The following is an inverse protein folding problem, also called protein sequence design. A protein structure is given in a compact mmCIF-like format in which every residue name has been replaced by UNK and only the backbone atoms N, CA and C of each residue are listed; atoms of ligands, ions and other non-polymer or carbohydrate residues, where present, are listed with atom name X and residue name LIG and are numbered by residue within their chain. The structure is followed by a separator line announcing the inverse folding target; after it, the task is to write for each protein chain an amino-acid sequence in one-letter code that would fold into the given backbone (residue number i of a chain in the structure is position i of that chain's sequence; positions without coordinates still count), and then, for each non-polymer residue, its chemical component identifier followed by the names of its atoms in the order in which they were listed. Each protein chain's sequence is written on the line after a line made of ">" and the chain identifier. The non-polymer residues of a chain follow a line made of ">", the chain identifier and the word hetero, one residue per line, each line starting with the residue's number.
data_IF_753059715837
#
_entry.id   IF_753059715837
#
_cell.length_a   1.000
_cell.length_b   1.000
_cell.length_c   1.000
_cell.angle_alpha   90.00
_cell.angle_beta   90.00
_cell.angle_gamma   90.00
#
_symmetry.space_group_name_H-M   'P 1'
#
loop_
_entity.id
_entity.type
_entity.pdbx_description
1 polymer ?
#
# COMPACT_ATOMS: atom_id res chain seq x y z
N UNK A 1 7.10 -13.89 -54.58
CA UNK A 1 6.21 -13.33 -53.66
C UNK A 1 6.67 -14.52 -52.55
N UNK A 2 7.51 -13.83 -51.79
CA UNK A 2 8.49 -14.84 -50.69
C UNK A 2 7.45 -14.45 -49.16
N UNK A 3 7.26 -15.61 -49.01
CA UNK A 3 6.24 -15.26 -47.50
C UNK A 3 7.39 -14.79 -46.07
N UNK A 4 7.23 -13.94 -45.42
CA UNK A 4 7.66 -13.80 -44.52
C UNK A 4 7.50 -14.50 -43.15
N UNK A 5 8.78 -14.91 -42.74
CA UNK A 5 8.83 -16.00 -41.77
C UNK A 5 7.86 -16.21 -40.11
N UNK A 6 7.16 -16.64 -40.39
CA UNK A 6 6.44 -16.77 -38.70
C UNK A 6 7.67 -16.61 -38.11
N UNK A 7 7.28 -15.81 -36.71
CA UNK A 7 7.80 -15.11 -35.57
C UNK A 7 7.30 -16.41 -34.57
N UNK A 8 7.61 -17.36 -34.18
CA UNK A 8 7.75 -18.13 -33.49
C UNK A 8 8.24 -17.87 -32.06
N UNK A 9 7.61 -17.25 -31.43
CA UNK A 9 8.32 -16.82 -29.77
C UNK A 9 7.58 -17.91 -29.25
N UNK A 10 8.83 -18.56 -28.98
CA UNK A 10 8.95 -19.64 -27.93
C UNK A 10 8.33 -19.40 -26.74
N UNK A 11 7.42 -18.84 -26.21
CA UNK A 11 6.87 -18.72 -24.76
C UNK A 11 7.10 -20.02 -23.62
N UNK A 12 8.47 -20.46 -23.69
CA UNK A 12 9.18 -21.28 -22.74
C UNK A 12 8.04 -21.42 -21.53
N UNK A 13 8.79 -19.76 -20.99
CA UNK A 13 7.82 -20.08 -19.56
C UNK A 13 6.84 -19.69 -19.39
N UNK A 14 5.70 -19.66 -20.43
CA UNK A 14 4.63 -19.51 -20.35
C UNK A 14 4.02 -21.05 -20.66
N UNK A 15 4.83 -21.70 -21.06
CA UNK A 15 4.67 -23.43 -21.08
C UNK A 15 4.62 -23.57 -19.87
N UNK A 16 5.67 -23.98 -19.07
CA UNK A 16 5.82 -24.17 -17.71
C UNK A 16 4.88 -24.07 -16.66
N UNK A 17 4.61 -22.69 -17.00
CA UNK A 17 3.84 -22.04 -16.36
C UNK A 17 2.41 -22.67 -16.45
N UNK A 18 1.93 -22.73 -17.68
CA UNK A 18 0.47 -23.84 -17.78
C UNK A 18 0.29 -25.14 -17.58
N UNK A 19 1.76 -26.14 -17.59
CA UNK A 19 1.66 -27.51 -17.41
C UNK A 19 1.71 -27.38 -15.60
N UNK A 20 2.51 -26.57 -15.04
CA UNK A 20 1.96 -26.60 -13.84
C UNK A 20 0.97 -26.14 -13.17
N UNK A 21 0.76 -25.07 -13.20
CA UNK A 21 -0.81 -25.02 -12.99
C UNK A 21 -2.10 -25.94 -13.02
N UNK A 22 -1.90 -26.84 -14.41
CA UNK A 22 -2.42 -27.59 -15.22
C UNK A 22 -2.50 -28.75 -13.56
N UNK A 23 -1.51 -28.74 -13.51
CA UNK A 23 -0.94 -30.15 -12.39
C UNK A 23 -1.37 -29.99 -10.99
N UNK A 24 -1.32 -28.59 -10.57
CA UNK A 24 -1.81 -28.26 -9.30
C UNK A 24 -3.57 -27.70 -9.01
N UNK A 25 -3.68 -27.66 -10.38
CA UNK A 25 -5.53 -28.12 -10.16
C UNK A 25 -6.14 -29.47 -10.13
N UNK A 26 -4.82 -30.42 -11.15
CA UNK A 26 -5.17 -32.01 -11.07
C UNK A 26 -5.01 -32.52 -9.53
N UNK A 27 -3.82 -31.91 -8.59
CA UNK A 27 -4.35 -32.40 -7.31
C UNK A 27 -5.00 -31.71 -6.34
N UNK A 28 -5.35 -30.37 -6.74
CA UNK A 28 -6.70 -29.62 -5.67
C UNK A 28 -7.58 -30.36 -6.25
N UNK A 29 -7.83 -31.62 -7.18
CA UNK A 29 -9.45 -31.67 -7.38
C UNK A 29 -9.41 -33.26 -6.80
N UNK A 30 -8.38 -34.16 -5.55
CA UNK A 30 -8.00 -35.32 -5.16
C UNK A 30 -8.65 -35.14 -4.00
N UNK A 31 -9.68 -35.73 -3.76
CA UNK A 31 -10.15 -36.37 -2.28
C UNK A 31 -8.65 -36.76 -1.27
N UNK A 32 -8.68 -36.09 -0.44
CA UNK A 32 -7.81 -35.75 0.79
C UNK A 32 -6.44 -35.30 1.13
N UNK A 33 -6.59 -34.56 -0.45
CA UNK A 33 -5.08 -33.14 -0.11
C UNK A 33 -5.52 -32.22 0.54
N UNK A 34 -5.01 -31.75 1.86
CA UNK A 34 -5.48 -30.43 1.53
C UNK A 34 -5.58 -29.22 0.83
N UNK A 35 -6.53 -28.47 0.41
CA UNK A 35 -6.50 -27.35 -0.44
C UNK A 35 -5.60 -26.02 0.00
N UNK A 36 -5.08 -26.03 0.82
CA UNK A 36 -3.58 -24.53 1.55
C UNK A 36 -2.63 -25.19 1.16
N UNK A 37 -1.79 -23.92 1.27
CA UNK A 37 -0.02 -23.40 1.31
C UNK A 37 0.71 -25.23 2.32
N UNK A 38 -0.22 -24.93 2.96
CA UNK A 38 0.44 -25.88 4.66
C UNK A 38 -0.49 -25.96 5.27
N UNK A 39 -0.82 -27.10 6.22
CA UNK A 39 -1.46 -27.61 7.40
C UNK A 39 -0.85 -28.44 7.70
N UNK A 40 -0.92 -27.93 9.73
CA UNK A 40 -0.51 -28.71 10.46
C UNK A 40 -0.76 -29.52 10.67
N UNK A 41 0.05 -30.71 10.96
CA UNK A 41 -0.92 -32.09 11.92
C UNK A 41 -0.67 -32.20 13.62
N UNK A 42 -1.90 -33.20 13.85
CA UNK A 42 -1.88 -33.37 14.77
C UNK A 42 -0.01 -33.77 15.61
N UNK A 43 0.51 -34.35 14.69
CA UNK A 43 1.89 -34.90 15.30
C UNK A 43 3.05 -33.55 15.67
N UNK A 44 2.72 -32.37 15.53
CA UNK A 44 2.72 -31.44 14.81
C UNK A 44 4.34 -31.28 13.46
N UNK A 45 3.93 -32.18 12.49
CA UNK A 45 4.54 -32.03 11.21
C UNK A 45 3.56 -31.34 10.37
N UNK A 46 4.10 -30.60 9.25
CA UNK A 46 3.45 -29.64 8.41
C UNK A 46 3.27 -30.25 7.04
N UNK A 47 2.30 -30.96 6.80
CA UNK A 47 1.77 -31.18 5.14
C UNK A 47 2.60 -29.52 4.21
N UNK A 48 3.12 -29.75 3.08
CA UNK A 48 3.15 -28.18 2.05
C UNK A 48 3.01 -28.80 0.49
N UNK A 49 2.06 -28.55 0.49
CA UNK A 49 1.48 -27.96 -1.09
C UNK A 49 2.67 -28.18 -2.19
N UNK A 50 3.24 -27.36 -2.14
CA UNK A 50 4.62 -27.22 -2.84
C UNK A 50 5.64 -27.78 -2.69
N UNK A 51 5.76 -28.66 -2.17
CA UNK A 51 6.63 -30.26 -1.88
C UNK A 51 5.69 -31.16 -3.07
N UNK A 52 4.54 -31.13 -2.49
CA UNK A 52 3.62 -32.25 -2.92
C UNK A 52 3.83 -32.18 -4.62
N UNK A 53 3.50 -31.20 -4.97
CA UNK A 53 3.81 -30.42 -6.21
C UNK A 53 4.93 -30.61 -7.30
N UNK A 54 6.29 -30.57 -5.89
CA UNK A 54 7.85 -31.13 -6.82
C UNK A 54 7.43 -32.28 -6.84
N UNK A 55 7.57 -33.20 -5.68
CA UNK A 55 7.25 -34.64 -5.77
C UNK A 55 6.63 -35.36 -6.87
N UNK A 56 5.24 -34.87 -7.52
CA UNK A 56 4.82 -35.48 -8.43
C UNK A 56 5.34 -35.28 -9.48
N UNK A 57 5.02 -33.72 -9.87
CA UNK A 57 5.98 -33.42 -11.20
C UNK A 57 7.20 -33.79 -11.10
N UNK A 58 8.39 -34.60 -10.48
CA UNK A 58 9.51 -34.82 -10.23
C UNK A 58 9.03 -36.65 -11.34
N UNK A 59 8.15 -37.41 -10.24
CA UNK A 59 7.59 -38.61 -10.97
C UNK A 59 7.71 -38.62 -12.07
N UNK A 60 6.38 -37.54 -12.66
CA UNK A 60 5.71 -37.84 -13.89
C UNK A 60 7.07 -37.46 -14.75
N UNK A 61 7.81 -36.47 -14.90
CA UNK A 61 9.33 -35.89 -15.69
C UNK A 61 9.92 -37.34 -15.75
N UNK A 62 10.38 -37.89 -14.86
CA UNK A 62 11.50 -38.85 -14.81
C UNK A 62 11.15 -40.24 -15.39
N UNK A 63 9.82 -40.24 -15.56
CA UNK A 63 8.95 -41.53 -16.26
C UNK A 63 9.04 -42.68 -15.38
N UNK A 64 8.91 -42.64 -13.89
CA UNK A 64 9.54 -43.69 -13.20
C UNK A 64 7.88 -43.97 -12.58
N UNK A 65 6.49 -43.70 -13.45
CA UNK A 65 4.96 -44.33 -13.54
C UNK A 65 4.42 -44.18 -14.56
N UNK A 66 4.93 -44.73 -15.76
CA UNK A 66 4.43 -43.96 -17.04
C UNK A 66 3.01 -44.45 -16.97
N UNK A 67 2.64 -45.17 -16.36
CA UNK A 67 0.86 -46.15 -16.42
C UNK A 67 0.24 -46.00 -15.31
N UNK A 68 0.53 -45.02 -14.54
CA UNK A 68 -0.19 -44.68 -13.03
C UNK A 68 -0.84 -42.90 -13.32
N UNK A 69 -2.28 -43.60 -12.52
CA UNK A 69 -2.68 -42.65 -12.28
C UNK A 69 -2.14 -41.21 -11.54
N UNK A 70 -2.38 -40.03 -12.04
CA UNK A 70 -1.96 -38.68 -11.26
C UNK A 70 -2.22 -39.17 -9.86
N UNK A 71 -3.77 -38.88 -9.28
CA UNK A 71 -4.19 -39.61 -8.34
C UNK A 71 -3.01 -40.56 -7.26
N UNK A 72 -2.68 -41.78 -7.80
CA UNK A 72 -2.53 -42.64 -7.23
C UNK A 72 -0.57 -42.35 -6.56
N UNK A 73 -0.28 -41.49 -7.87
CA UNK A 73 1.40 -41.27 -7.57
C UNK A 73 1.14 -40.26 -6.23
N UNK A 74 0.25 -39.06 -7.05
CA UNK A 74 0.13 -38.21 -5.52
C UNK A 74 -0.68 -38.41 -3.77
N UNK A 75 -1.26 -39.82 -3.91
CA UNK A 75 -1.48 -40.52 -2.92
C UNK A 75 -0.17 -41.16 -2.13
N UNK A 76 0.68 -41.95 -3.28
CA UNK A 76 1.84 -42.13 -2.74
C UNK A 76 2.75 -41.85 -2.46
N UNK A 77 2.77 -40.47 -2.32
CA UNK A 77 3.78 -39.37 -2.26
C UNK A 77 3.34 -38.25 -1.01
N UNK A 78 2.22 -38.40 -0.81
CA UNK A 78 1.89 -37.38 0.23
C UNK A 78 2.20 -37.35 1.56
N UNK A 79 2.35 -38.46 2.09
CA UNK A 79 2.89 -38.64 3.22
C UNK A 79 4.47 -38.18 3.22
N UNK A 80 5.92 -37.98 1.90
CA UNK A 80 6.51 -37.30 2.08
C UNK A 80 6.31 -35.63 1.83
N UNK A 81 5.36 -35.47 1.36
CA UNK A 81 5.00 -33.98 1.47
C UNK A 81 4.57 -33.25 2.98
N UNK A 82 4.93 -34.50 3.74
CA UNK A 82 4.41 -34.09 5.26
C UNK A 82 6.14 -34.30 6.12
N UNK A 83 6.18 -33.05 6.35
CA UNK A 83 8.07 -32.40 6.55
C UNK A 83 7.78 -32.02 8.05
N UNK A 84 8.93 -31.42 9.07
CA UNK A 84 9.66 -31.03 9.61
C UNK A 84 8.99 -29.46 9.78
N UNK A 85 8.92 -28.49 10.95
CA UNK A 85 8.88 -27.40 10.70
C UNK A 85 9.88 -26.75 10.37
N UNK A 86 10.87 -26.84 11.22
CA UNK A 86 12.08 -26.25 10.61
C UNK A 86 12.50 -26.43 9.08
N UNK A 87 11.88 -27.64 8.03
CA UNK A 87 12.11 -27.55 6.54
C UNK A 87 11.21 -27.06 5.82
N UNK A 88 10.15 -26.98 6.67
CA UNK A 88 8.95 -26.03 6.09
C UNK A 88 9.46 -24.87 5.87
N UNK A 89 9.64 -24.06 7.19
CA UNK A 89 10.23 -22.81 6.90
C UNK A 89 11.50 -22.56 6.17
N UNK A 90 12.08 -23.25 6.15
CA UNK A 90 13.64 -22.98 5.82
C UNK A 90 13.87 -22.91 4.27
N UNK A 91 13.38 -24.30 3.88
CA UNK A 91 13.13 -24.65 2.30
C UNK A 91 12.06 -24.41 1.56
N UNK A 92 10.97 -23.99 2.00
CA UNK A 92 9.78 -24.11 1.34
C UNK A 92 9.34 -22.43 1.77
N UNK A 93 9.43 -21.91 2.78
CA UNK A 93 9.71 -20.51 2.98
C UNK A 93 8.24 -20.28 3.72
N UNK A 94 7.91 -21.41 4.60
CA UNK A 94 6.29 -21.31 4.98
C UNK A 94 6.60 -20.20 6.25
N UNK A 95 5.34 -19.85 6.01
CA UNK A 95 5.28 -18.81 7.11
C UNK A 95 3.69 -18.66 7.72
N UNK A 96 3.94 -18.46 9.34
CA UNK A 96 2.60 -19.16 10.07
C UNK A 96 1.52 -17.83 10.07
N UNK A 97 0.23 -17.91 9.77
CA UNK A 97 -0.32 -17.04 9.26
C UNK A 97 -0.83 -16.93 10.74
N UNK A 98 -1.03 -15.26 10.90
CA UNK A 98 -1.28 -14.04 10.19
C UNK A 98 -0.30 -13.39 9.86
N UNK A 99 0.95 -13.83 10.12
CA UNK A 99 2.46 -12.97 10.13
C UNK A 99 2.94 -13.19 9.11
N UNK A 100 3.60 -12.02 8.42
CA UNK A 100 4.78 -11.59 7.53
C UNK A 100 6.09 -11.44 8.01
N UNK A 101 6.83 -11.81 6.79
CA UNK A 101 8.39 -11.31 7.27
C UNK A 101 8.48 -9.93 6.66
N UNK A 102 9.14 -8.96 7.58
CA UNK A 102 9.65 -7.78 6.62
C UNK A 102 11.14 -7.73 7.07
N UNK A 103 11.40 -6.90 6.10
CA UNK A 103 12.20 -6.90 5.52
C UNK A 103 13.32 -5.52 5.80
N UNK A 104 12.37 -4.20 5.89
CA UNK A 104 12.59 -2.73 6.14
C UNK A 104 12.28 -2.57 7.04
N UNK A 105 11.81 -2.73 8.30
CA UNK A 105 11.42 -1.83 9.27
C UNK A 105 12.55 -1.11 10.03
N UNK A 106 12.08 0.05 10.32
CA UNK A 106 13.29 1.42 10.56
C UNK A 106 13.99 0.83 11.60
N UNK A 107 13.46 -0.06 12.79
CA UNK A 107 14.14 -0.39 13.95
C UNK A 107 15.06 -1.68 13.16
N UNK A 108 15.26 -2.21 12.31
CA UNK A 108 15.94 -3.10 11.91
C UNK A 108 17.16 -2.69 10.94
N UNK A 109 17.94 -3.40 10.86
CA UNK A 109 19.50 -2.82 10.32
C UNK A 109 19.11 -3.72 8.97
N UNK A 110 20.31 -3.14 7.84
CA UNK A 110 19.90 -3.45 6.53
C UNK A 110 20.50 -4.96 6.95
N UNK A 111 19.44 -5.97 6.67
CA UNK A 111 19.35 -7.41 6.38
C UNK A 111 18.88 -8.19 7.50
N UNK A 112 18.60 -7.61 8.63
CA UNK A 112 17.70 -7.74 10.11
C UNK A 112 16.36 -7.81 9.17
N UNK A 113 15.42 -8.91 9.86
CA UNK A 113 14.15 -9.01 9.92
C UNK A 113 13.09 -9.41 10.95
N UNK A 114 11.70 -8.90 10.76
CA UNK A 114 11.29 -8.99 11.89
C UNK A 114 10.01 -9.70 11.73
N UNK A 115 9.19 -10.45 12.47
CA UNK A 115 7.58 -10.95 12.18
C UNK A 115 6.53 -10.31 12.69
N UNK A 116 5.80 -10.14 11.46
CA UNK A 116 4.52 -8.76 11.92
C UNK A 116 3.83 -9.55 11.42
N UNK A 117 2.74 -9.53 12.74
CA UNK A 117 0.69 -9.48 12.81
C UNK A 117 0.68 -9.07 11.30
N UNK A 118 0.39 -9.46 10.31
CA UNK A 118 -0.42 -8.15 9.09
C UNK A 118 -1.39 -7.66 9.54
N UNK A 119 -2.53 -8.80 9.88
CA UNK A 119 -3.53 -7.97 10.73
C UNK A 119 -3.76 -6.61 11.33
N UNK A 120 -2.89 -6.31 12.21
CA UNK A 120 -2.35 -5.78 13.03
C UNK A 120 -1.64 -4.43 12.91
N UNK A 121 -0.96 -5.14 11.78
CA UNK A 121 0.48 -3.86 11.69
C UNK A 121 1.42 -3.51 12.71
N UNK A 122 1.37 -5.31 13.56
CA UNK A 122 2.14 -5.50 14.73
C UNK A 122 3.40 -6.47 14.40
N UNK A 123 4.59 -5.81 15.11
CA UNK A 123 5.30 -7.01 15.18
C UNK A 123 6.02 -7.76 16.55
N UNK A 124 6.83 -8.96 16.47
CA UNK A 124 6.86 -9.28 17.28
C UNK A 124 8.14 -8.64 18.13
N UNK A 125 8.52 -8.42 19.48
CA UNK A 125 9.56 -8.11 20.17
C UNK A 125 11.06 -7.81 19.39
N UNK A 126 11.09 -8.90 19.20
CA UNK A 126 12.66 -9.41 18.79
C UNK A 126 12.96 -9.09 17.21
N UNK A 127 14.22 -9.17 17.10
CA UNK A 127 14.40 -8.66 15.35
C UNK A 127 15.71 -9.64 15.55
N UNK A 128 15.44 -10.24 14.06
CA UNK A 128 16.44 -11.25 13.61
C UNK A 128 17.55 -11.66 13.02
N UNK A 129 18.34 -11.61 12.91
CA UNK A 129 19.64 -11.69 11.32
C UNK A 129 19.13 -12.40 10.73
N UNK A 130 18.42 -13.69 10.40
CA UNK A 130 18.71 -14.29 9.12
C UNK A 130 17.64 -15.14 9.48
N UNK A 131 17.44 -15.95 8.46
CA UNK A 131 16.23 -17.24 8.21
C UNK A 131 16.37 -18.25 9.24
N UNK A 132 17.40 -18.72 9.70
CA UNK A 132 17.95 -19.73 10.61
C UNK A 132 17.63 -19.27 11.72
N UNK A 133 18.33 -17.80 12.45
CA UNK A 133 17.54 -17.36 14.10
C UNK A 133 16.08 -16.73 13.95
N UNK A 134 15.43 -16.78 12.90
CA UNK A 134 13.73 -16.73 13.19
C UNK A 134 13.18 -18.16 12.96
N UNK A 135 13.86 -19.35 12.47
CA UNK A 135 12.73 -20.36 12.24
C UNK A 135 12.16 -20.92 13.63
N UNK A 136 13.12 -20.96 15.18
CA UNK A 136 12.39 -21.37 15.96
C UNK A 136 11.25 -20.58 16.57
N UNK A 137 11.22 -18.96 16.26
CA UNK A 137 10.16 -18.43 16.54
C UNK A 137 8.59 -18.36 15.94
N UNK A 138 8.81 -19.23 14.19
CA UNK A 138 8.08 -19.45 13.31
C UNK A 138 7.65 -20.47 13.65
N UNK A 139 8.82 -21.48 14.10
CA UNK A 139 8.07 -22.74 13.97
C UNK A 139 7.38 -23.01 15.71
N UNK A 140 7.05 -22.20 17.16
CA UNK A 140 6.65 -21.97 18.05
C UNK A 140 5.37 -21.40 17.74
N UNK A 141 5.28 -20.68 16.70
CA UNK A 141 3.41 -20.05 16.43
C UNK A 141 3.15 -21.08 14.91
N UNK A 142 3.76 -21.84 14.71
CA UNK A 142 3.13 -22.63 13.70
C UNK A 142 2.28 -23.58 14.53
N UNK A 143 3.24 -24.17 15.14
CA UNK A 143 2.74 -25.18 16.26
C UNK A 143 1.55 -24.81 16.81
N UNK A 144 1.02 -23.12 17.23
CA UNK A 144 0.42 -22.67 17.93
C UNK A 144 0.23 -22.10 19.67
N UNK A 145 1.89 -22.51 19.43
CA UNK A 145 2.18 -21.94 20.57
C UNK A 145 2.57 -19.82 20.45
N UNK A 146 3.43 -19.64 21.53
CA UNK A 146 3.40 -18.27 21.26
C UNK A 146 4.99 -18.03 20.95
N UNK A 147 5.87 -16.94 21.20
CA UNK A 147 7.29 -16.58 21.27
C UNK A 147 7.15 -16.37 22.31
N UNK A 148 7.91 -15.94 23.34
CA UNK A 148 7.84 -15.61 24.47
C UNK A 148 9.78 -15.99 24.83
N UNK A 149 10.61 -15.94 24.26
CA UNK A 149 12.21 -15.90 24.74
C UNK A 149 12.46 -14.91 25.68
N UNK A 150 12.26 -15.45 26.81
CA UNK A 150 12.61 -14.56 28.26
C UNK A 150 14.45 -14.48 27.73
N UNK A 151 15.00 -13.10 27.23
CA UNK A 151 16.32 -12.86 26.80
C UNK A 151 16.71 -11.90 27.28
N UNK A 152 17.86 -11.94 27.96
CA UNK A 152 18.84 -11.14 28.56
C UNK A 152 19.65 -9.74 27.18
N UNK A 153 19.37 -9.75 26.33
CA UNK A 153 19.55 -8.88 25.52
C UNK A 153 18.59 -7.74 24.89
N UNK A 154 17.41 -7.98 25.03
CA UNK A 154 16.43 -7.09 24.15
C UNK A 154 15.92 -5.46 25.25
N UNK A 155 16.99 -5.18 25.97
CA UNK A 155 16.67 -4.22 26.65
C UNK A 155 17.51 -2.82 26.08
N UNK A 156 18.55 -2.85 24.90
CA UNK A 156 19.33 -2.03 24.59
C UNK A 156 18.87 -1.70 23.18
N UNK A 157 18.48 -3.10 22.34
CA UNK A 157 18.09 -2.41 20.93
C UNK A 157 16.69 -2.00 20.98
N UNK A 158 15.92 -2.18 21.37
CA UNK A 158 14.48 -1.94 21.17
C UNK A 158 14.33 -0.12 21.73
N UNK A 159 15.59 0.30 22.47
CA UNK A 159 15.64 1.76 22.91
C UNK A 159 14.88 3.26 21.89
N UNK A 160 15.31 2.74 20.85
CA UNK A 160 14.80 3.12 19.89
C UNK A 160 13.27 3.64 19.46
N UNK A 161 12.30 2.54 19.40
CA UNK A 161 11.03 2.71 19.25
C UNK A 161 10.14 2.66 20.24
N UNK A 162 9.45 3.66 20.00
CA UNK A 162 8.49 4.15 20.98
C UNK A 162 7.08 3.51 20.77
N UNK A 163 6.90 2.44 20.41
CA UNK A 163 5.83 1.24 19.87
C UNK A 163 4.86 1.35 20.81
N UNK A 164 3.59 1.44 20.47
CA UNK A 164 2.57 0.89 22.03
C UNK A 164 2.64 -0.73 22.38
N UNK A 165 2.96 -1.42 23.11
CA UNK A 165 2.75 -2.38 23.25
C UNK A 165 1.48 -2.83 24.20
N UNK A 166 1.35 -4.27 23.20
CA UNK A 166 0.06 -5.20 23.78
C UNK A 166 0.27 -6.63 23.55
N UNK A 167 -0.30 -7.52 24.51
CA UNK A 167 -0.09 -8.87 24.73
C UNK A 167 -1.72 -9.41 23.71
N UNK A 168 -2.12 -10.28 22.51
CA UNK A 168 -2.73 -11.11 21.80
C UNK A 168 -2.26 -12.28 22.51
N UNK A 169 -3.36 -12.66 22.95
CA UNK A 169 -3.74 -14.83 22.67
C UNK A 169 -1.84 -15.43 23.31
N UNK A 170 -1.73 -14.37 24.36
CA UNK A 170 -0.26 -14.39 25.29
C UNK A 170 1.19 -14.19 24.60
N UNK A 171 0.85 -13.62 23.30
CA UNK A 171 2.40 -13.17 22.05
C UNK A 171 2.16 -11.61 22.47
N UNK A 172 3.57 -11.47 23.17
CA UNK A 172 3.66 -9.88 23.06
C UNK A 172 3.77 -9.36 21.34
N UNK A 173 3.21 -8.06 21.40
CA UNK A 173 3.51 -7.47 20.44
C UNK A 173 3.63 -5.78 20.15
N UNK A 174 4.44 -5.72 19.23
CA UNK A 174 4.60 -3.74 19.23
C UNK A 174 3.79 -3.00 17.57
N UNK A 175 3.06 -2.39 18.13
CA UNK A 175 2.47 -1.55 17.02
C UNK A 175 3.14 -0.82 16.28
N UNK A 176 3.47 -0.58 15.00
CA UNK A 176 4.20 0.01 14.14
C UNK A 176 3.79 1.44 14.47
N UNK A 177 2.59 2.05 14.52
CA UNK A 177 1.82 3.21 14.50
C UNK A 177 0.67 2.93 15.90
N UNK A 178 1.54 3.98 16.71
CA UNK A 178 0.52 4.12 17.82
C UNK A 178 -1.10 4.36 17.63
N UNK A 179 -1.64 3.89 18.42
CA UNK A 179 -3.42 3.94 18.11
C UNK A 179 -3.54 4.86 19.35
N UNK A 180 -4.52 5.89 18.95
CA UNK A 180 -5.20 6.86 19.93
C UNK A 180 -5.16 8.22 19.54
N UNK A 181 -6.56 8.90 20.30
CA UNK A 181 -7.20 10.08 20.10
C UNK A 181 -5.68 11.07 20.25
N UNK A 182 -4.78 11.17 21.22
CA UNK A 182 -4.00 11.40 21.43
C UNK A 182 -2.73 11.72 20.29
N UNK A 183 -2.39 10.68 19.13
CA UNK A 183 -1.84 11.02 18.16
C UNK A 183 -2.39 11.24 17.06
N UNK A 184 -3.68 11.16 17.09
CA UNK A 184 -4.14 12.68 15.97
C UNK A 184 -3.39 14.05 16.03
N UNK A 185 -2.95 14.37 14.78
CA UNK A 185 -3.05 16.01 14.72
C UNK A 185 -4.27 17.26 15.11
N UNK A 186 -4.02 18.09 15.61
CA UNK A 186 -5.25 19.09 15.42
C UNK A 186 -5.66 19.47 14.41
N UNK A 187 -7.44 18.61 14.75
CA UNK A 187 -7.99 18.85 13.26
C UNK A 187 -7.86 20.41 12.89
N UNK A 188 -7.69 20.34 11.51
CA UNK A 188 -8.14 21.86 11.06
C UNK A 188 -9.08 22.10 10.54
N UNK A 189 -9.46 23.19 10.62
CA UNK A 189 -10.95 24.12 10.40
C UNK A 189 -11.10 24.23 8.66
N UNK A 190 -11.83 23.61 8.48
CA UNK A 190 -11.95 24.01 7.00
C UNK A 190 -13.19 25.36 6.58
N UNK A 191 -11.91 26.13 5.88
CA UNK A 191 -12.80 27.93 6.04
C UNK A 191 -13.37 27.27 4.52
N UNK A 192 -14.47 28.35 5.07
CA UNK A 192 -15.80 28.50 3.63
C UNK A 192 -15.12 29.52 2.32
N UNK A 193 -15.68 29.05 1.33
CA UNK A 193 -15.64 29.97 0.79
C UNK A 193 -16.51 31.35 0.46
N UNK A 194 -15.85 32.94 0.81
CA UNK A 194 -16.72 33.60 0.57
C UNK A 194 -17.62 33.91 -0.66
N UNK A 195 -19.56 33.93 -0.01
CA UNK A 195 -20.13 34.18 -1.04
C UNK A 195 -20.01 34.86 -2.04
N UNK A 196 -19.36 35.99 -2.15
CA UNK A 196 -18.94 36.79 -3.75
C UNK A 196 -18.17 35.91 -4.53
N UNK A 197 -17.08 35.13 -3.91
CA UNK A 197 -16.67 33.73 -5.01
C UNK A 197 -17.41 33.40 -5.32
N UNK A 198 -18.37 32.87 -4.85
CA UNK A 198 -19.18 31.55 -5.80
C UNK A 198 -19.75 31.59 -7.26
N UNK A 199 -19.55 30.88 -8.08
CA UNK A 199 -19.67 30.54 -9.26
C UNK A 199 -21.52 30.27 -9.59
N UNK A 200 -22.54 30.88 -9.95
CA UNK A 200 -23.48 30.07 -10.58
C UNK A 200 -23.29 28.81 -11.62
N UNK A 201 -23.64 27.54 -11.19
CA UNK A 201 -23.05 26.33 -12.14
C UNK A 201 -24.79 26.65 -12.74
N UNK A 202 -24.32 25.99 -13.98
CA UNK A 202 -25.79 25.58 -14.29
C UNK A 202 -25.95 24.37 -14.56
N UNK A 203 -27.15 23.94 -13.96
CA UNK A 203 -27.72 22.34 -14.19
C UNK A 203 -26.96 20.84 -14.85
N UNK A 204 -26.39 21.05 -15.38
CA UNK A 204 -25.82 20.19 -16.26
C UNK A 204 -24.31 19.69 -15.58
N UNK A 205 -23.83 20.28 -14.97
CA UNK A 205 -22.19 19.67 -14.87
C UNK A 205 -22.59 19.15 -13.17
N UNK A 206 -23.42 18.39 -12.60
CA UNK A 206 -23.49 17.94 -11.49
C UNK A 206 -23.91 16.38 -11.33
N UNK A 207 -24.32 16.25 -12.70
CA UNK A 207 -24.06 14.88 -12.87
C UNK A 207 -23.24 13.77 -13.47
N UNK A 208 -21.72 14.76 -13.70
CA UNK A 208 -20.55 14.12 -14.03
C UNK A 208 -19.22 14.23 -12.97
N UNK A 209 -20.02 14.81 -12.05
CA UNK A 209 -19.40 15.48 -11.15
C UNK A 209 -19.49 14.34 -9.87
N UNK A 210 -20.65 13.97 -9.35
CA UNK A 210 -21.27 12.54 -8.64
C UNK A 210 -20.15 11.20 -8.77
N UNK A 211 -19.44 11.49 -10.05
CA UNK A 211 -18.58 9.48 -9.90
C UNK A 211 -16.99 9.85 -10.12
N UNK A 212 -16.82 10.93 -9.27
CA UNK A 212 -15.41 11.27 -9.29
C UNK A 212 -15.26 11.25 -7.50
N UNK A 213 -15.40 10.21 -6.99
CA UNK A 213 -14.37 9.37 -6.01
C UNK A 213 -14.44 10.20 -4.93
N UNK A 214 -15.96 9.78 -4.50
CA UNK A 214 -16.27 10.23 -2.82
C UNK A 214 -15.24 9.25 -1.80
N UNK A 215 -14.09 9.63 -1.34
CA UNK A 215 -13.28 8.69 -0.78
C UNK A 215 -14.97 8.32 0.47
N UNK A 216 -14.27 6.51 0.52
CA UNK A 216 -15.26 5.65 1.24
C UNK A 216 -14.44 5.51 3.22
N UNK A 217 -15.27 5.62 4.22
CA UNK A 217 -14.68 5.86 4.98
C UNK A 217 -13.48 4.29 5.35
N UNK A 218 -12.74 4.31 6.29
CA UNK A 218 -11.82 2.77 6.06
C UNK A 218 -12.83 1.79 7.49
N UNK A 219 -13.76 2.86 8.23
CA UNK A 219 -14.45 2.10 8.87
C UNK A 219 -15.71 2.49 8.64
N UNK A 220 -16.26 1.95 7.10
CA UNK A 220 -17.67 1.52 6.70
C UNK A 220 -18.54 0.94 7.08
N UNK A 221 -19.66 1.41 6.97
CA UNK A 221 -21.13 0.42 7.67
C UNK A 221 -20.95 -0.93 7.96
N UNK A 222 -19.85 -1.53 7.04
CA UNK A 222 -19.79 -3.08 6.75
C UNK A 222 -18.88 -3.81 7.87
N UNK A 223 -17.73 -2.70 8.30
CA UNK A 223 -17.02 -2.48 9.73
C UNK A 223 -17.09 -3.08 11.02
N UNK A 224 -17.28 -3.97 11.47
CA UNK A 224 -18.20 -3.67 13.07
C UNK A 224 -16.97 -4.45 13.86
N UNK A 225 -17.19 -3.23 15.32
CA UNK A 225 -16.18 -3.73 16.38
C UNK A 225 -16.34 -5.43 16.90
N UNK A 226 -15.31 -6.06 16.91
CA UNK A 226 -15.26 -7.22 17.58
C UNK A 226 -13.99 -7.46 18.75
N UNK A 227 -14.45 -7.94 19.66
CA UNK A 227 -13.67 -7.63 20.87
C UNK A 227 -12.47 -8.78 20.76
N UNK A 228 -11.27 -8.18 21.11
CA UNK A 228 -10.37 -9.40 21.32
C UNK A 228 -8.91 -8.68 20.66
N UNK A 229 -8.98 -7.68 20.47
CA UNK A 229 -7.97 -6.81 19.80
C UNK A 229 -7.64 -5.17 21.08
N UNK A 230 -6.72 -5.38 22.44
CA UNK A 230 -6.42 -5.16 22.99
C UNK A 230 -6.15 -3.67 22.89
N UNK A 231 -5.69 -2.89 22.30
CA UNK A 231 -5.70 -1.71 21.94
C UNK A 231 -6.88 -0.49 21.37
N UNK A 232 -7.61 -1.41 20.88
CA UNK A 232 -8.99 -0.85 20.63
C UNK A 232 -10.07 -1.22 21.32
N UNK A 233 -10.84 -0.59 22.38
CA UNK A 233 -12.15 -0.72 23.04
C UNK A 233 -13.13 -0.03 22.07
N UNK A 234 -14.64 -0.37 22.65
CA UNK A 234 -15.70 -0.60 21.88
C UNK A 234 -15.86 0.97 21.96
N UNK A 235 -15.66 1.78 22.89
CA UNK A 235 -15.63 3.25 23.31
C UNK A 235 -14.58 4.19 21.78
N UNK A 236 -13.64 3.70 21.68
CA UNK A 236 -12.19 4.07 20.99
C UNK A 236 -12.93 4.19 19.27
N UNK A 237 -12.81 2.75 19.36
CA UNK A 237 -13.88 2.46 17.48
C UNK A 237 -14.41 3.34 17.38
N UNK A 238 -15.76 3.39 18.00
CA UNK A 238 -16.76 4.21 17.90
C UNK A 238 -16.54 5.55 17.79
N UNK A 239 -15.64 5.98 18.65
CA UNK A 239 -15.14 7.63 18.49
C UNK A 239 -14.84 7.65 17.24
N UNK A 240 -13.63 7.02 16.94
CA UNK A 240 -12.39 7.19 15.68
C UNK A 240 -13.57 7.12 14.16
N UNK A 241 -14.57 6.16 14.29
CA UNK A 241 -15.66 5.98 13.39
C UNK A 241 -16.45 7.50 13.15
N UNK A 242 -16.76 8.08 14.37
CA UNK A 242 -17.13 8.92 14.26
C UNK A 242 -16.35 10.16 13.36
N UNK A 243 -14.75 10.50 13.91
CA UNK A 243 -13.97 11.77 13.47
C UNK A 243 -13.63 10.88 12.02
N UNK A 244 -13.89 9.78 11.55
CA UNK A 244 -13.51 9.84 10.10
C UNK A 244 -14.47 10.28 9.06
N UNK A 245 -15.89 9.99 9.93
CA UNK A 245 -17.26 10.13 9.04
C UNK A 245 -17.55 11.76 8.86
N UNK A 246 -17.52 12.35 9.67
CA UNK A 246 -17.33 13.84 10.34
C UNK A 246 -16.21 14.30 8.93
N UNK A 247 -15.15 13.91 9.23
CA UNK A 247 -13.88 14.19 8.33
C UNK A 247 -14.12 14.29 6.93
N UNK A 248 -14.70 13.02 7.07
CA UNK A 248 -14.91 13.17 5.37
C UNK A 248 -16.36 13.51 5.00
N UNK A 249 -17.24 14.02 5.63
CA UNK A 249 -18.02 14.52 5.15
C UNK A 249 -17.98 16.17 4.66
N UNK A 250 -16.77 16.84 5.98
CA UNK A 250 -16.46 18.28 6.07
C UNK A 250 -15.22 18.42 4.47
N UNK A 251 -14.53 17.57 4.50
CA UNK A 251 -13.59 17.42 3.43
C UNK A 251 -14.54 16.88 1.86
N UNK A 252 -15.49 16.38 1.53
CA UNK A 252 -16.51 16.33 0.14
C UNK A 252 -16.74 17.45 0.29
N UNK A 253 -17.56 18.06 1.35
CA UNK A 253 -18.49 19.25 0.93
C UNK A 253 -17.13 20.27 0.27
N UNK A 254 -15.83 20.34 0.74
CA UNK A 254 -15.29 21.61 0.49
C UNK A 254 -14.55 21.15 -0.75
N UNK A 255 -14.26 19.56 -1.20
CA UNK A 255 -13.61 19.16 -2.60
C UNK A 255 -15.20 19.47 -3.93
N UNK A 256 -15.91 19.62 -3.17
CA UNK A 256 -17.32 19.74 -3.75
C UNK A 256 -17.47 20.98 -4.74
N UNK A 257 -17.19 21.60 -3.58
CA UNK A 257 -17.16 23.63 -3.49
C UNK A 257 -15.73 23.84 -4.32
N UNK A 258 -15.14 23.24 -4.13
CA UNK A 258 -14.14 23.29 -5.15
C UNK A 258 -14.05 23.15 -6.54
N UNK A 259 -14.79 21.75 -7.13
CA UNK A 259 -14.94 21.27 -8.28
C UNK A 259 -16.22 21.96 -8.82
N UNK A 260 -17.02 22.21 -8.20
CA UNK A 260 -18.38 23.30 -8.54
C UNK A 260 -17.71 24.80 -9.11
N UNK A 261 -16.98 24.93 -8.25
CA UNK A 261 -15.77 26.71 -8.84
C UNK A 261 -14.70 25.89 -9.99
N UNK A 262 -14.98 24.39 -10.66
CA UNK A 262 -13.92 24.47 -11.44
C UNK A 262 -14.40 25.16 -12.50
N UNK A 263 -13.08 25.68 -13.47
CA UNK A 263 -12.93 26.82 -14.12
C UNK A 263 -11.98 27.89 -13.84
N UNK A 264 -11.39 27.68 -12.51
CA UNK A 264 -10.60 28.41 -12.09
C UNK A 264 -8.70 27.74 -11.16
N UNK A 265 -8.99 26.73 -12.04
CA UNK A 265 -7.59 26.14 -12.22
C UNK A 265 -6.35 26.84 -12.64
N UNK A 266 -6.82 27.83 -13.48
CA UNK A 266 -6.23 29.03 -13.88
C UNK A 266 -6.27 30.20 -12.75
N UNK A 267 -6.85 30.18 -12.03
CA UNK A 267 -6.59 31.07 -10.63
C UNK A 267 -5.36 30.67 -9.65
N UNK A 268 -5.17 29.36 -9.69
CA UNK A 268 -4.51 28.66 -8.63
C UNK A 268 -2.65 29.11 -9.33
N UNK A 269 -2.66 29.13 -11.11
CA UNK A 269 -1.74 29.09 -11.66
C UNK A 269 -1.41 30.46 -11.72
N UNK A 270 -2.42 31.76 -11.77
CA UNK A 270 -2.31 32.70 -11.87
C UNK A 270 -1.41 33.14 -9.94
N UNK A 271 -2.06 32.87 -9.51
CA UNK A 271 -1.85 33.26 -7.47
C UNK A 271 -0.25 32.71 -7.74
N UNK A 272 0.16 31.44 -8.02
CA UNK A 272 1.42 30.86 -8.09
C UNK A 272 2.52 31.83 -8.82
N UNK A 273 1.87 31.94 -9.85
CA UNK A 273 2.57 33.00 -10.49
C UNK A 273 2.66 34.90 -10.53
N UNK A 274 2.20 35.15 -9.39
CA UNK A 274 1.92 36.11 -8.86
C UNK A 274 3.03 36.62 -7.55
N UNK A 275 3.57 35.26 -7.04
CA UNK A 275 4.49 35.23 -5.87
C UNK A 275 5.73 34.33 -7.04
N UNK A 276 6.42 35.86 -7.63
CA UNK A 276 7.82 34.70 -7.87
C UNK A 276 8.99 34.37 -6.97
N UNK A 277 8.98 34.59 -6.04
CA UNK A 277 10.09 33.98 -4.77
C UNK A 277 9.49 32.20 -4.44
N UNK A 278 8.37 32.12 -4.99
CA UNK A 278 7.82 30.61 -4.73
C UNK A 278 8.69 30.00 -6.21
N UNK A 279 8.63 30.58 -6.94
CA UNK A 279 9.60 30.16 -8.25
C UNK A 279 10.59 30.03 -8.29
N UNK A 280 11.72 30.87 -7.33
CA UNK A 280 12.73 31.33 -7.11
C UNK A 280 13.32 30.48 -6.24
N UNK A 281 12.72 29.86 -5.39
CA UNK A 281 12.96 28.45 -3.97
C UNK A 281 12.51 27.37 -5.32
N UNK A 282 11.74 27.02 -6.12
CA UNK A 282 12.07 25.62 -6.93
C UNK A 282 13.17 25.94 -7.55
N UNK A 283 13.88 27.04 -7.91
CA UNK A 283 14.91 27.01 -8.52
C UNK A 283 15.69 26.72 -8.10
N UNK A 284 16.33 27.33 -7.09
CA UNK A 284 17.42 27.41 -6.53
C UNK A 284 17.23 25.30 -5.92
N UNK A 285 16.33 24.50 -6.09
CA UNK A 285 16.29 23.34 -5.52
C UNK A 285 16.56 22.06 -6.64
N UNK A 286 15.71 22.21 -8.10
CA UNK A 286 15.19 21.50 -8.82
C UNK A 286 16.60 22.07 -10.37
N UNK A 287 17.27 23.11 -10.09
CA UNK A 287 18.01 24.18 -11.05
C UNK A 287 19.59 23.00 -11.22
N UNK A 288 20.21 21.91 -10.23
CA UNK A 288 21.11 21.52 -10.37
C UNK A 288 20.74 19.88 -10.74
N UNK A 289 20.35 19.45 -11.99
CA UNK A 289 19.85 18.20 -12.40
C UNK A 289 20.04 17.87 -13.97
N UNK A 290 20.18 18.71 -14.73
CA UNK A 290 19.83 18.01 -16.09
C UNK A 290 21.02 18.57 -16.66
N UNK A 291 21.61 17.58 -16.90
CA UNK A 291 23.14 17.20 -18.45
C UNK A 291 22.18 17.47 -19.77
N UNK A 292 21.39 18.36 -19.83
CA UNK A 292 20.47 18.78 -21.17
C UNK A 292 21.07 17.99 -22.44
N UNK A 293 22.04 16.95 -23.29
CA UNK A 293 22.75 16.86 -24.00
C UNK A 293 22.11 16.27 -24.99
N UNK A 294 20.50 15.87 -25.24
CA UNK A 294 19.95 14.96 -25.49
C UNK A 294 18.88 15.85 -27.03
N UNK A 295 19.26 15.92 -28.50
CA UNK A 295 17.99 16.37 -28.93
C UNK A 295 16.46 16.05 -28.55
N UNK A 296 16.20 15.05 -28.08
CA UNK A 296 14.52 14.65 -27.69
C UNK A 296 14.32 15.55 -26.52
N UNK A 297 15.23 15.89 -25.52
CA UNK A 297 15.09 16.60 -24.20
C UNK A 297 14.64 17.91 -24.51
N UNK A 298 15.37 18.25 -25.97
CA UNK A 298 15.04 20.31 -26.23
C UNK A 298 13.86 20.17 -27.21
N UNK A 299 13.11 19.08 -27.84
CA UNK A 299 11.82 19.41 -28.18
C UNK A 299 10.79 19.19 -26.83
N UNK A 300 11.15 18.36 -25.98
CA UNK A 300 9.78 18.63 -24.89
C UNK A 300 9.64 19.83 -23.92
N UNK A 301 11.35 19.88 -23.95
CA UNK A 301 11.60 21.33 -23.17
C UNK A 301 10.11 22.76 -23.94
N UNK A 302 10.52 22.47 -25.21
CA UNK A 302 9.95 23.58 -25.58
C UNK A 302 8.61 23.68 -25.71
N UNK A 303 8.02 22.06 -26.13
CA UNK A 303 6.61 22.13 -25.46
C UNK A 303 6.32 22.27 -24.24
N UNK A 304 6.95 21.83 -23.48
CA UNK A 304 6.73 22.28 -21.84
C UNK A 304 6.41 23.96 -21.66
N UNK A 305 7.29 24.88 -22.30
CA UNK A 305 7.14 25.68 -22.62
C UNK A 305 6.20 26.62 -23.13
N UNK A 306 6.00 25.52 -23.92
CA UNK A 306 4.49 26.34 -25.22
C UNK A 306 3.27 25.87 -23.74
N UNK A 307 3.15 24.73 -23.48
CA UNK A 307 1.95 24.56 -22.49
C UNK A 307 1.99 25.10 -21.12
N UNK A 308 3.37 25.56 -20.49
CA UNK A 308 3.47 26.77 -18.95
C UNK A 308 4.04 27.55 -19.73
N UNK A 309 3.49 28.67 -20.18
CA UNK A 309 4.03 30.06 -20.59
C UNK A 309 4.60 31.11 -19.26
N UNK A 310 3.50 30.98 -18.15
CA UNK A 310 3.08 31.51 -16.55
C UNK A 310 4.07 31.12 -16.10
N UNK A 311 5.18 30.11 -15.98
CA UNK A 311 6.19 29.73 -15.25
C UNK A 311 7.47 30.12 -16.21
N UNK A 312 7.53 31.11 -16.82
CA UNK A 312 8.43 31.81 -17.18
C UNK A 312 9.88 32.13 -16.61
N UNK A 313 9.57 31.93 -15.27
CA UNK A 313 10.41 32.38 -14.25
C UNK A 313 11.59 30.93 -13.67
N UNK A 314 11.15 29.56 -13.84
CA UNK A 314 11.48 28.46 -13.21
C UNK A 314 12.90 28.32 -14.72
N UNK A 315 13.81 27.75 -13.94
CA UNK A 315 14.83 27.82 -14.77
C UNK A 315 14.83 26.46 -15.83
N UNK A 316 14.75 25.82 -16.78
CA UNK A 316 15.17 24.70 -17.58
C UNK A 316 15.19 23.27 -16.91
N UNK A 317 16.27 23.49 -16.14
CA UNK A 317 16.39 22.41 -15.25
C UNK A 317 15.35 22.26 -14.50
N UNK A 318 14.95 23.33 -13.57
CA UNK A 318 13.73 23.03 -12.95
C UNK A 318 12.66 22.71 -13.48
N UNK A 319 11.81 22.90 -14.07
CA UNK A 319 10.48 22.91 -15.17
C UNK A 319 10.69 21.42 -15.22
N UNK A 320 11.23 20.87 -16.01
CA UNK A 320 11.21 19.79 -16.64
C UNK A 320 11.73 18.85 -15.50
N UNK A 321 12.78 19.05 -14.50
CA UNK A 321 12.62 17.89 -13.05
C UNK A 321 11.50 17.93 -12.78
N UNK A 322 10.69 18.73 -12.30
CA UNK A 322 9.50 18.95 -11.66
C UNK A 322 8.22 18.24 -12.26
N UNK A 323 8.81 18.64 -13.68
CA UNK A 323 7.10 17.67 -14.35
C UNK A 323 7.40 16.39 -14.65
N UNK A 324 8.60 15.75 -14.47
CA UNK A 324 9.21 14.52 -14.42
C UNK A 324 8.59 13.65 -13.52
N UNK A 325 9.03 14.05 -12.25
CA UNK A 325 8.84 14.12 -11.02
C UNK A 325 7.02 13.93 -10.66
N UNK A 326 6.47 14.66 -11.34
CA UNK A 326 5.19 14.22 -11.39
C UNK A 326 4.48 13.43 -12.27
N UNK A 327 4.68 13.48 -13.30
CA UNK A 327 4.25 12.09 -14.27
C UNK A 327 4.54 11.18 -13.71
N UNK A 328 5.59 10.87 -13.47
CA UNK A 328 6.53 10.01 -12.57
C UNK A 328 5.56 9.15 -11.46
N UNK A 329 4.73 10.23 -10.59
CA UNK A 329 4.00 10.02 -9.58
C UNK A 329 2.36 9.91 -9.67
N UNK A 330 1.54 10.63 -11.16
CA UNK A 330 0.28 10.25 -11.23
C UNK A 330 0.40 9.05 -12.53
N UNK A 331 0.46 7.90 -11.83
CA UNK A 331 0.33 6.57 -12.35
C UNK A 331 -0.36 6.39 -13.58
N UNK A 332 -1.22 7.28 -13.93
CA UNK A 332 -2.24 7.03 -14.78
C UNK A 332 -2.08 7.37 -15.93
N UNK A 333 -0.98 8.07 -16.60
CA UNK A 333 -0.50 8.36 -18.01
C UNK A 333 0.90 7.83 -18.24
N UNK A 334 0.23 6.93 -19.39
CA UNK A 334 0.98 5.57 -19.89
C UNK A 334 2.43 6.95 -20.28
N UNK A 335 3.25 5.67 -20.59
CA UNK A 335 4.79 6.03 -21.43
C UNK A 335 4.74 6.79 -22.06
N UNK A 336 3.70 7.73 -22.71
CA UNK A 336 3.86 8.30 -24.29
C UNK A 336 3.09 10.03 -23.41
N UNK A 337 4.04 10.89 -23.80
CA UNK A 337 4.30 11.81 -23.23
C UNK A 337 2.92 13.18 -23.99
N UNK A 338 1.80 12.87 -22.96
CA UNK A 338 1.04 14.27 -23.77
C UNK A 338 1.63 15.88 -23.02
N UNK A 339 2.64 16.59 -23.64
CA UNK A 339 2.83 17.39 -22.79
C UNK A 339 1.61 18.74 -23.01
N UNK A 340 0.39 18.36 -22.43
CA UNK A 340 -0.51 18.96 -22.73
C UNK A 340 -0.61 20.13 -21.51
N UNK A 341 -1.05 20.96 -21.22
CA UNK A 341 -1.52 21.89 -19.58
C UNK A 341 -2.04 21.09 -19.24
N UNK A 342 -1.78 20.77 -18.08
CA UNK A 342 -2.04 19.81 -16.72
C UNK A 342 -2.27 20.73 -15.45
N UNK A 343 -3.41 21.76 -15.27
CA UNK A 343 -3.43 22.42 -14.14
C UNK A 343 -3.13 21.87 -12.66
N UNK A 344 -3.11 20.15 -12.80
CA UNK A 344 -3.06 19.78 -11.39
C UNK A 344 -1.34 19.53 -11.67
N UNK A 345 -0.47 20.65 -12.07
CA UNK A 345 0.79 20.08 -11.89
C UNK A 345 1.37 21.69 -11.22
N UNK A 346 0.42 22.50 -11.38
CA UNK A 346 0.14 23.72 -10.20
C UNK A 346 0.11 23.42 -9.14
N UNK A 347 -0.99 22.50 -8.86
CA UNK A 347 -1.04 22.05 -7.34
C UNK A 347 0.27 20.97 -6.85
N UNK A 348 0.76 20.54 -7.73
CA UNK A 348 2.17 19.37 -7.73
C UNK A 348 2.86 20.49 -7.22
N UNK A 349 3.18 21.36 -7.88
CA UNK A 349 4.24 22.71 -7.64
C UNK A 349 4.05 23.50 -5.87
N UNK A 350 2.80 23.43 -5.71
CA UNK A 350 2.61 24.51 -4.54
C UNK A 350 2.69 23.55 -3.03
N UNK A 351 2.63 22.19 -3.61
CA UNK A 351 3.06 21.01 -2.56
C UNK A 351 4.08 20.43 -2.20
N UNK A 352 5.21 20.81 -3.25
CA UNK A 352 5.99 20.66 -3.23
C UNK A 352 6.60 21.74 -2.02
N UNK A 353 6.54 23.13 -2.40
CA UNK A 353 6.91 23.90 -1.46
C UNK A 353 6.34 23.93 -0.36
N UNK A 354 4.82 23.60 0.24
CA UNK A 354 4.10 23.75 1.54
C UNK A 354 5.01 22.51 2.26
N UNK A 355 5.20 21.10 1.49
CA UNK A 355 5.96 20.36 2.37
C UNK A 355 8.14 20.87 2.74
N UNK A 356 8.40 21.21 1.95
CA UNK A 356 9.91 21.93 2.28
C UNK A 356 9.86 23.16 3.26
N UNK A 357 9.05 24.25 3.25
CA UNK A 357 9.01 25.82 3.81
C UNK A 357 8.64 25.09 5.21
N UNK A 358 7.78 23.65 5.62
CA UNK A 358 7.66 23.40 6.64
C UNK A 358 8.62 22.72 7.55
N UNK A 359 9.47 22.12 6.68
CA UNK A 359 10.73 21.48 7.34
C UNK A 359 11.86 21.18 6.56
N UNK A 360 12.63 22.57 6.54
CA UNK A 360 13.99 22.38 5.96
C UNK A 360 14.55 21.39 6.57
N UNK A 361 15.16 20.62 6.03
CA UNK A 361 16.35 19.19 6.28
C UNK A 361 15.38 18.25 6.86
N UNK A 362 14.27 17.75 6.78
CA UNK A 362 13.20 16.40 7.05
C UNK A 362 13.20 16.02 5.37
N UNK A 363 14.21 14.99 5.28
CA UNK A 363 13.82 14.05 3.60
C UNK A 363 12.52 13.18 4.00
N UNK A 364 11.81 13.68 4.24
CA UNK A 364 10.21 12.49 3.77
C UNK A 364 10.40 11.97 3.24
N UNK A 365 10.54 10.69 3.22
CA UNK A 365 10.12 10.06 2.31
C UNK A 365 8.59 9.76 1.85
N UNK A 366 8.20 10.56 1.45
CA UNK A 366 7.18 11.11 1.07
C UNK A 366 6.61 10.30 0.01
N UNK A 367 5.83 9.62 -0.59
CA UNK A 367 4.78 9.09 -1.60
C UNK A 367 4.09 10.49 -2.27
N UNK A 368 5.04 10.62 -3.62
CA UNK A 368 5.29 11.84 -4.49
C UNK A 368 3.52 12.37 -4.10
N UNK A 369 2.59 11.85 -4.74
CA UNK A 369 1.04 11.39 -4.50
C UNK A 369 0.62 12.69 -2.99
N UNK A 370 1.30 12.87 -2.42
CA UNK A 370 0.94 13.98 -0.75
C UNK A 370 1.45 15.26 -1.55
N UNK A 371 2.32 15.53 -2.52
CA UNK A 371 2.34 16.81 -2.81
C UNK A 371 1.49 17.50 -3.63
N UNK A 372 0.23 16.03 -4.30
CA UNK A 372 -0.56 16.99 -5.34
C UNK A 372 -2.10 16.96 -4.39
N UNK A 373 -1.84 16.12 -3.34
CA UNK A 373 -3.03 16.21 -2.17
C UNK A 373 -3.21 17.75 -1.61
N UNK A 374 -1.53 18.25 -0.57
CA UNK A 374 -1.47 19.00 -0.39
C UNK A 374 -1.68 20.52 -1.07
N UNK A 375 -1.19 20.56 -1.91
CA UNK A 375 -1.26 21.05 -3.09
C UNK A 375 -3.08 21.74 -3.47
N UNK A 376 -3.61 20.78 -3.24
CA UNK A 376 -4.57 20.62 -3.79
C UNK A 376 -5.70 21.85 -2.74
N UNK A 377 -5.30 21.14 -1.33
CA UNK A 377 -5.95 21.95 -0.07
C UNK A 377 -5.54 23.20 0.33
N UNK A 378 -3.97 23.56 -0.04
CA UNK A 378 -3.78 25.10 -0.32
C UNK A 378 -4.19 26.10 -1.14
N UNK A 379 -4.84 24.88 -2.49
CA UNK A 379 -5.32 25.81 -3.64
C UNK A 379 -6.57 26.33 -3.14
N UNK A 380 -7.53 25.19 -2.08
CA UNK A 380 -8.87 25.57 -1.77
C UNK A 380 -8.68 26.87 -0.46
N UNK A 381 -7.50 27.03 0.38
CA UNK A 381 -7.17 27.73 1.57
C UNK A 381 -6.97 29.21 0.53
N UNK A 382 -6.33 29.29 -0.87
CA UNK A 382 -5.99 30.57 -1.33
C UNK A 382 -7.23 31.15 -1.77
N UNK A 383 -8.41 29.81 -2.59
CA UNK A 383 -9.66 30.98 -2.99
C UNK A 383 -10.64 31.09 -1.82
N UNK A 384 -10.67 30.40 -0.61
CA UNK A 384 -10.57 31.08 0.68
C UNK A 384 -10.41 32.41 0.97
N UNK A 385 -9.08 32.56 0.66
CA UNK A 385 -9.03 34.27 0.62
C UNK A 385 -7.81 34.26 2.07
N UNK A 386 -7.18 33.07 1.88
CA UNK A 386 -5.95 32.80 2.86
C UNK A 386 -4.70 33.89 2.00
N UNK A 387 -3.68 33.93 2.73
CA UNK A 387 -2.54 34.72 2.05
C UNK A 387 -1.48 33.18 2.10
N UNK A 388 -0.35 33.61 1.66
CA UNK A 388 0.56 31.95 0.72
C UNK A 388 1.24 31.10 1.81
N UNK A 389 1.39 31.66 2.66
CA UNK A 389 2.30 31.21 3.56
C UNK A 389 0.73 30.41 4.41
N UNK A 390 -0.38 30.83 5.15
CA UNK A 390 -0.81 30.30 5.47
C UNK A 390 -2.20 29.32 4.88
N UNK A 391 -2.02 29.29 3.51
CA UNK A 391 -2.50 28.64 2.76
C UNK A 391 -1.66 27.29 2.79
N UNK A 392 -0.15 26.71 2.61
CA UNK A 392 0.63 26.22 2.22
C UNK A 392 0.87 25.28 3.99
N UNK A 393 0.80 26.30 4.72
CA UNK A 393 0.73 25.43 5.96
C UNK A 393 -0.81 24.86 6.05
N UNK A 394 -1.96 25.33 5.77
CA UNK A 394 -3.02 24.71 5.68
C UNK A 394 -3.43 23.77 4.93
N UNK A 395 -3.04 23.17 3.56
CA UNK A 395 -2.71 22.31 3.17
C UNK A 395 -1.82 21.22 3.82
N UNK A 396 -0.85 21.24 4.48
CA UNK A 396 0.13 20.41 5.40
C UNK A 396 -0.88 19.38 6.16
N UNK A 397 -1.49 20.53 7.09
CA UNK A 397 -1.97 20.41 8.34
C UNK A 397 -3.33 19.29 7.71
N UNK A 398 -4.16 19.41 6.30
CA UNK A 398 -5.14 19.13 5.87
C UNK A 398 -4.52 17.91 5.65
N UNK A 399 -3.76 17.49 5.09
CA UNK A 399 -3.18 15.64 4.51
C UNK A 399 -2.65 15.12 5.67
N UNK A 400 -2.04 16.22 6.58
CA UNK A 400 -1.46 15.30 7.90
C UNK A 400 -1.89 14.46 8.72
N UNK A 401 -3.21 15.24 9.04
CA UNK A 401 -4.48 14.81 9.56
C UNK A 401 -5.15 14.15 8.86
N UNK A 402 -5.81 13.67 7.39
CA UNK A 402 -6.10 13.05 6.81
C UNK A 402 -5.17 11.79 6.74
N UNK A 403 -3.70 11.71 6.70
CA UNK A 403 -3.13 10.96 6.39
C UNK A 403 -3.06 9.76 7.56
N UNK A 404 -2.86 10.96 8.89
CA UNK A 404 -2.93 9.73 10.07
C UNK A 404 -4.16 9.23 10.86
N UNK A 405 -5.17 9.76 10.05
CA UNK A 405 -6.48 9.41 10.80
C UNK A 405 -6.69 7.84 9.72
N UNK A 406 -6.54 8.15 8.49
CA UNK A 406 -6.21 7.13 7.84
C UNK A 406 -5.44 5.74 7.78
N UNK A 407 -4.67 6.14 8.41
CA UNK A 407 -3.19 4.96 9.04
C UNK A 407 -4.31 4.30 9.89
N UNK A 408 -4.38 5.30 11.52
CA UNK A 408 -5.37 4.41 12.35
C UNK A 408 -6.51 3.84 12.00
N UNK A 409 -7.87 4.43 11.09
CA UNK A 409 -8.54 4.00 10.89
C UNK A 409 -8.21 2.36 9.64
N UNK A 410 -7.32 2.30 9.30
CA UNK A 410 -6.79 1.41 8.16
C UNK A 410 -6.25 -0.08 9.01
N UNK A 411 -5.40 0.48 10.31
CA UNK A 411 -5.06 -0.43 11.11
C UNK A 411 -6.13 -1.08 12.06
N UNK A 412 -6.88 -0.52 12.42
CA UNK A 412 -8.52 -0.82 12.80
C UNK A 412 -9.07 -2.05 12.24
N UNK A 413 -9.84 -1.07 10.88
CA UNK A 413 -10.55 -2.12 10.00
C UNK A 413 -9.63 -3.59 9.54
N UNK A 414 -8.60 -3.61 9.52
CA UNK A 414 -7.78 -4.72 9.18
C UNK A 414 -7.82 -5.80 10.40
N UNK A 415 -7.51 -5.21 11.53
CA UNK A 415 -8.10 -5.76 12.83
C UNK A 415 -9.25 -6.35 13.08
N UNK A 416 -10.32 -5.19 12.94
CA UNK A 416 -11.52 -5.98 12.72
C UNK A 416 -12.11 -6.87 12.01
N UNK A 417 -11.69 -6.78 10.69
CA UNK A 417 -12.03 -7.55 9.89
C UNK A 417 -10.95 -8.95 10.11
N UNK A 418 -10.00 -9.41 10.19
CA UNK A 418 -9.51 -10.33 10.93
C UNK A 418 -10.09 -11.02 12.43
N UNK A 419 -10.83 -9.96 12.86
CA UNK A 419 -11.46 -10.75 13.99
C UNK A 419 -12.76 -11.01 13.70
N UNK A 420 -13.06 -11.05 12.51
CA UNK A 420 -14.11 -11.50 12.16
C UNK A 420 -14.30 -12.44 11.31
N UNK A 421 -13.31 -12.74 10.41
CA UNK A 421 -12.99 -13.85 10.14
C UNK A 421 -12.56 -15.28 10.83
N UNK A 422 -11.91 -15.10 12.13
CA UNK A 422 -11.41 -15.66 13.12
C UNK A 422 -13.39 -16.33 13.75
N UNK A 423 -14.47 -15.28 13.70
CA UNK A 423 -15.50 -15.54 14.47
C UNK A 423 -16.60 -16.57 12.88
N UNK A 424 -16.09 -16.04 12.15
CA UNK A 424 -16.83 -16.92 10.83
C UNK A 424 -16.61 -18.20 10.91
N UNK A 425 -15.46 -18.76 11.11
CA UNK A 425 -14.80 -19.85 11.15
C UNK A 425 -15.12 -21.28 11.92
N UNK A 426 -15.13 -22.14 11.79
CA UNK A 426 -14.82 -22.74 13.21
C UNK A 426 -13.71 -23.48 13.36
N UNK A 427 -13.12 -22.60 14.66
CA UNK A 427 -11.70 -22.55 15.05
C UNK A 427 -10.67 -23.69 14.94
N UNK A 428 -10.09 -23.86 13.72
CA UNK A 428 -9.44 -25.18 13.56
C UNK A 428 -8.39 -25.76 14.44
N UNK A 429 -8.20 -26.46 15.05
CA UNK A 429 -7.37 -26.67 16.50
C UNK A 429 -5.90 -26.80 15.85
N UNK A 430 -5.48 -26.53 14.85
CA UNK A 430 -4.54 -26.92 14.08
C UNK A 430 -4.47 -25.63 12.64
N UNK A 431 -3.16 -25.19 12.76
CA UNK A 431 -2.92 -23.64 11.56
C UNK A 431 -2.84 -24.51 10.55
N UNK A 432 -3.61 -24.18 9.44
CA UNK A 432 -3.69 -24.04 8.21
C UNK A 432 -3.32 -22.74 7.08
N UNK A 433 -2.60 -23.01 6.38
CA UNK A 433 -2.05 -21.71 5.20
C UNK A 433 -3.36 -21.46 4.41
N UNK A 434 -2.95 -20.15 3.75
CA UNK A 434 -4.06 -19.27 2.74
C UNK A 434 -4.39 -20.62 1.31
N UNK A 435 -5.53 -20.94 1.34
CA UNK A 435 -6.48 -21.39 -0.04
C UNK A 435 -5.03 -21.47 -0.89
N UNK A 436 -4.64 -22.55 -1.68
CA UNK A 436 -4.18 -22.85 -2.54
C UNK A 436 -4.84 -22.22 -3.84
N UNK A 437 -4.63 -20.95 -4.56
CA UNK A 437 -4.80 -20.03 -5.80
C UNK A 437 -4.72 -20.38 -7.14
N UNK A 438 -5.17 -20.90 -8.24
CA UNK A 438 -4.81 -20.65 -9.41
C UNK A 438 -4.70 -19.95 -9.60
N UNK A 439 -3.97 -19.48 -11.12
CA UNK A 439 -3.69 -18.96 -12.13
C UNK A 439 -5.32 -17.87 -12.25
N UNK A 440 -6.41 -18.86 -12.61
CA UNK A 440 -7.16 -18.43 -12.93
C UNK A 440 -8.36 -17.89 -11.60
N UNK A 441 -7.75 -18.09 -10.60
CA UNK A 441 -8.44 -17.74 -9.55
C UNK A 441 -8.19 -16.44 -9.23
N UNK A 442 -6.60 -15.90 -9.18
CA UNK A 442 -6.16 -14.92 -9.47
C UNK A 442 -6.59 -13.48 -9.98
N UNK A 443 -6.73 -14.23 -11.37
CA UNK A 443 -7.53 -13.36 -12.18
C UNK A 443 -8.95 -13.41 -12.35
N UNK A 444 -9.77 -14.10 -11.45
CA UNK A 444 -10.65 -14.09 -11.13
C UNK A 444 -11.30 -13.09 -10.16
N UNK A 445 -10.53 -13.10 -9.21
CA UNK A 445 -10.60 -11.95 -7.93
C UNK A 445 -10.04 -10.70 -8.88
N UNK A 446 -9.13 -10.44 -9.50
CA UNK A 446 -8.56 -9.56 -10.40
C UNK A 446 -9.85 -8.44 -10.91
N UNK A 447 -10.73 -9.29 -11.84
CA UNK A 447 -11.76 -8.87 -12.42
C UNK A 447 -12.77 -8.59 -11.76
N UNK A 448 -13.11 -8.94 -10.46
CA UNK A 448 -13.90 -8.69 -9.28
C UNK A 448 -14.00 -7.58 -8.45
N UNK A 449 -12.24 -7.38 -8.67
CA UNK A 449 -11.78 -6.28 -7.65
C UNK A 449 -11.57 -4.81 -8.51
N UNK A 450 -11.95 -4.77 -10.00
CA UNK A 450 -12.27 -4.00 -10.89
C UNK A 450 -13.28 -3.81 -11.22
N UNK A 451 -14.40 -4.15 -10.54
CA UNK A 451 -15.74 -3.42 -10.88
C UNK A 451 -16.46 -2.94 -8.98
#
# INVERSE_FOLDING_TARGET
>A
MTALPSLVVFDEFGHYAREREGLKKKLLDIDGIPKSTFAVQRDGRIFVFGKLLQLVSHSIGANAAPDKDIRSIAKDLLPQAIISPSEAILEYGIVPVPYRINYGDPVANIGERCLVHAPFQARIPEIFPDAGSMCPAMSAILLGGFWNEELPHSSERNQGFAGQKFNYRGQDLILWHPLGLEHLPTKPEIPEIPSASRVNVSDGGELELGFMIDPQPELDRTVEFRSGYPPVERAFFDKIRGIENDWLSETSGAIRTMLVNDGREDALAQKLTEFPEILGQLNAEFSEGGDFGHDDEAEELCELRKSYPDLSALSDGAIYALYDQYQSTDRLVSRNWPTERDVRFYAYLAGCLSTRVAHAGINIPGDDRSFVSIGRWATYAILCGMDLDSAMAFGWAVNHFDATLRQQTSTIRSAMLHLASLAAEPASELMVGTPVMTLNDILSIGRKSNI
#
